data_IF_501596970043
#
_entry.id   IF_501596970043
#
_cell.length_a   1.000
_cell.length_b   1.000
_cell.length_c   1.000
_cell.angle_alpha   90.00
_cell.angle_beta   90.00
_cell.angle_gamma   90.00
#
_symmetry.space_group_name_H-M   'P 1'
#
loop_
_entity.id
_entity.type
_entity.pdbx_description
1 polymer ?
#
# COMPACT_ATOMS: atom_id res chain seq x y z
N UNK A 1 19.47 -19.76 12.42
CA UNK A 1 18.36 -18.88 11.28
C UNK A 1 19.61 -18.67 10.60
N UNK A 2 19.23 -19.54 9.39
CA UNK A 2 20.06 -19.17 8.55
C UNK A 2 20.10 -18.18 7.33
N UNK A 3 21.22 -17.34 7.29
CA UNK A 3 21.48 -16.31 6.68
C UNK A 3 20.79 -16.11 5.32
N UNK A 4 20.73 -17.39 4.65
CA UNK A 4 19.72 -17.52 3.26
C UNK A 4 18.13 -17.22 3.70
N UNK A 5 17.14 -17.63 4.36
CA UNK A 5 16.03 -17.27 4.89
C UNK A 5 16.03 -15.89 5.74
N UNK A 6 16.89 -15.31 6.30
CA UNK A 6 16.84 -13.82 6.10
C UNK A 6 16.79 -12.88 4.87
N UNK A 7 17.68 -13.28 4.15
CA UNK A 7 17.79 -12.65 3.03
C UNK A 7 16.34 -12.88 1.86
N UNK A 8 16.25 -14.32 2.06
CA UNK A 8 14.98 -14.45 1.06
C UNK A 8 13.49 -13.36 1.65
N UNK A 9 13.65 -13.85 3.17
CA UNK A 9 12.67 -12.62 3.99
C UNK A 9 12.52 -11.26 3.75
N UNK A 10 13.72 -10.69 3.61
CA UNK A 10 14.16 -9.04 3.21
C UNK A 10 13.51 -8.71 2.12
N UNK A 11 13.88 -9.21 1.42
CA UNK A 11 13.41 -9.38 -0.40
C UNK A 11 12.24 -8.97 -0.73
N UNK A 12 11.60 -10.13 -0.08
CA UNK A 12 9.61 -10.14 -0.21
C UNK A 12 9.43 -9.72 0.63
N UNK A 13 9.91 -8.87 1.95
CA UNK A 13 8.87 -7.46 2.73
C UNK A 13 9.63 -6.47 2.00
N UNK A 14 10.64 -6.32 1.28
CA UNK A 14 10.91 -5.16 -0.14
C UNK A 14 9.71 -4.76 -1.10
N UNK A 15 9.97 -5.72 -1.49
CA UNK A 15 8.83 -5.85 -2.84
C UNK A 15 7.48 -5.88 -2.48
N UNK A 16 6.89 -6.47 -1.00
CA UNK A 16 5.36 -6.62 -0.18
C UNK A 16 5.28 -5.01 -0.14
N UNK A 17 6.16 -4.47 0.83
CA UNK A 17 6.43 -3.20 1.41
C UNK A 17 6.37 -1.63 -0.03
N UNK A 18 6.99 -1.65 -0.79
CA UNK A 18 7.11 -1.26 -2.05
C UNK A 18 5.47 -0.93 -2.37
N UNK A 19 5.14 -2.50 -2.88
CA UNK A 19 3.74 -2.64 -3.29
C UNK A 19 3.05 -1.78 -2.48
N UNK A 20 2.71 -1.94 -1.16
CA UNK A 20 1.81 -1.66 0.10
C UNK A 20 1.95 0.24 -0.50
N UNK A 21 2.50 0.26 0.05
CA UNK A 21 3.03 1.87 0.42
C UNK A 21 2.54 2.81 -1.42
N UNK A 22 2.39 1.81 -2.14
CA UNK A 22 2.46 2.80 -3.38
C UNK A 22 0.72 2.54 -3.75
N UNK A 23 0.16 1.56 -3.12
CA UNK A 23 -1.23 1.10 -3.41
C UNK A 23 -2.09 1.86 -2.52
N UNK A 24 -1.59 2.30 -1.11
CA UNK A 24 -2.05 3.24 -0.03
C UNK A 24 -1.62 4.98 -1.07
N UNK A 25 -0.70 5.25 -1.63
CA UNK A 25 -0.61 6.19 -2.20
C UNK A 25 -1.30 6.34 -3.41
N UNK A 26 -1.64 5.53 -3.88
CA UNK A 26 -3.12 5.71 -5.37
C UNK A 26 -4.65 6.26 -4.50
N UNK A 27 -4.65 4.87 -3.84
CA UNK A 27 -5.51 5.52 -2.73
C UNK A 27 -6.10 6.54 -2.50
N UNK A 28 -4.96 7.18 -1.83
CA UNK A 28 -5.12 8.82 -1.28
C UNK A 28 -5.28 9.70 -2.26
N UNK A 29 -4.57 9.34 -3.19
CA UNK A 29 -3.98 10.51 -4.40
C UNK A 29 -5.77 10.59 -5.18
N UNK A 30 -6.18 9.20 -5.50
CA UNK A 30 -7.36 8.99 -6.45
C UNK A 30 -8.37 9.94 -5.32
N UNK A 31 -8.57 9.88 -4.14
CA UNK A 31 -9.61 10.43 -3.17
C UNK A 31 -9.37 11.85 -3.29
N UNK A 32 -7.96 12.05 -2.82
CA UNK A 32 -7.98 13.60 -3.01
C UNK A 32 -8.15 14.18 -4.46
N UNK A 33 -7.35 13.75 -5.68
CA UNK A 33 -8.08 14.13 -7.19
C UNK A 33 -9.65 14.35 -7.43
N UNK A 34 -10.83 13.44 -6.61
CA UNK A 34 -11.81 13.19 -7.03
C UNK A 34 -12.41 14.53 -5.92
N UNK A 35 -12.05 14.52 -4.78
CA UNK A 35 -12.67 15.57 -4.30
C UNK A 35 -12.41 17.04 -4.38
N UNK A 36 -11.04 17.33 -5.32
CA UNK A 36 -10.76 18.62 -5.61
C UNK A 36 -11.03 18.56 -6.74
N UNK A 37 -11.50 17.78 -8.31
CA UNK A 37 -12.17 18.02 -9.28
C UNK A 37 -13.70 18.28 -8.97
N UNK A 38 -14.35 17.99 -7.91
CA UNK A 38 -15.58 18.02 -7.23
C UNK A 38 -15.68 19.37 -6.84
N UNK A 39 -15.14 19.89 -5.80
CA UNK A 39 -14.14 21.09 -5.16
C UNK A 39 -14.48 21.91 -6.61
N UNK A 40 -13.86 21.97 -7.55
CA UNK A 40 -13.57 22.72 -8.89
C UNK A 40 -14.86 23.13 -9.49
N UNK A 41 -15.71 21.99 -10.08
CA UNK A 41 -16.48 21.38 -10.31
C UNK A 41 -18.00 22.49 -9.49
N UNK A 42 -18.11 22.71 -8.49
CA UNK A 42 -18.56 23.24 -7.73
C UNK A 42 -18.67 24.66 -7.49
N UNK A 43 -16.94 25.19 -8.14
CA UNK A 43 -16.96 26.62 -8.02
C UNK A 43 -17.25 26.94 -9.07
N UNK A 44 -17.19 26.51 -10.52
CA UNK A 44 -17.06 26.64 -11.94
C UNK A 44 -18.86 26.88 -11.82
N UNK A 45 -19.57 26.00 -11.26
CA UNK A 45 -21.14 26.25 -11.38
C UNK A 45 -21.75 27.29 -10.03
N UNK A 46 -20.99 28.34 -9.30
CA UNK A 46 -20.87 29.11 -8.52
C UNK A 46 -22.04 28.67 -7.58
N UNK A 47 -21.73 27.30 -6.65
CA UNK A 47 -22.80 26.34 -6.01
C UNK A 47 -22.60 26.95 -4.45
N UNK A 48 -23.36 27.57 -3.63
CA UNK A 48 -23.52 28.24 -3.03
C UNK A 48 -24.02 27.71 -1.43
N UNK A 49 -24.06 27.90 -0.64
CA UNK A 49 -24.63 27.44 0.83
C UNK A 49 -25.77 28.52 1.21
N UNK A 50 -27.11 28.24 1.05
CA UNK A 50 -28.11 28.82 1.06
C UNK A 50 -28.36 29.97 2.84
N UNK A 51 -27.41 29.37 3.46
CA UNK A 51 -27.47 29.76 4.88
C UNK A 51 -26.07 30.98 5.14
N UNK A 52 -25.15 30.61 4.15
CA UNK A 52 -23.85 31.49 4.69
C UNK A 52 -23.55 32.07 3.12
N UNK A 53 -24.31 31.74 2.07
CA UNK A 53 -23.78 32.24 0.64
C UNK A 53 -22.43 32.32 0.25
N UNK A 54 -21.31 31.11 1.26
CA UNK A 54 -20.46 30.98 1.15
C UNK A 54 -20.21 29.69 -0.14
N UNK A 55 -19.32 29.61 -0.95
CA UNK A 55 -19.12 28.99 -2.08
C UNK A 55 -18.69 27.35 -1.79
N UNK A 56 -19.24 26.34 -2.22
CA UNK A 56 -19.08 25.09 -0.97
C UNK A 56 -18.10 24.18 -1.37
N UNK A 57 -17.64 24.54 -2.71
CA UNK A 57 -16.63 23.71 -3.53
C UNK A 57 -15.16 24.36 -3.02
N UNK A 58 -15.27 25.72 -2.45
CA UNK A 58 -13.81 25.67 -1.21
C UNK A 58 -13.45 24.71 -0.60
N UNK A 59 -14.17 23.88 -0.14
CA UNK A 59 -14.36 23.17 1.09
C UNK A 59 -14.18 21.74 0.22
N UNK A 60 -14.49 21.68 -0.37
CA UNK A 60 -14.08 20.13 -1.19
C UNK A 60 -13.12 20.51 -1.63
N UNK A 61 -12.48 21.17 -2.75
CA UNK A 61 -11.19 21.92 -2.89
C UNK A 61 -9.99 21.66 -2.14
N UNK A 62 -10.05 22.36 -1.04
CA UNK A 62 -9.12 22.51 0.27
C UNK A 62 -8.83 21.31 1.12
N UNK A 63 -9.97 20.31 1.22
CA UNK A 63 -10.01 18.94 1.01
C UNK A 63 -9.55 18.08 0.39
N UNK A 64 -9.64 18.59 -0.60
CA UNK A 64 -8.76 17.41 -1.81
C UNK A 64 -7.58 17.55 -1.96
N UNK A 65 -6.82 18.95 -2.00
CA UNK A 65 -5.40 19.31 -1.27
C UNK A 65 -5.10 18.50 -0.41
N UNK A 66 -5.60 19.07 0.65
CA UNK A 66 -4.82 18.29 2.10
C UNK A 66 -5.11 16.51 1.98
N UNK A 67 -5.81 15.95 1.39
CA UNK A 67 -5.92 14.48 1.18
C UNK A 67 -4.08 14.36 -0.16
N UNK A 68 -4.40 14.93 -1.11
CA UNK A 68 -3.22 14.76 -1.82
C UNK A 68 -1.81 15.25 -1.17
N UNK A 69 -1.37 16.19 -0.14
CA UNK A 69 -0.67 16.54 0.67
C UNK A 69 -0.01 14.92 1.61
N UNK A 70 -1.16 14.49 2.23
CA UNK A 70 -1.06 13.38 2.89
C UNK A 70 -0.65 12.70 2.29
N UNK A 71 -1.25 12.40 1.29
CA UNK A 71 -0.70 11.19 0.19
C UNK A 71 0.67 11.45 -0.15
N UNK A 72 1.28 12.39 -0.67
CA UNK A 72 2.40 12.70 -0.85
C UNK A 72 3.88 12.53 0.76
N UNK A 73 3.51 13.07 1.37
CA UNK A 73 3.95 12.76 2.84
C UNK A 73 4.26 11.78 3.56
N UNK A 74 3.16 10.18 3.15
CA UNK A 74 3.20 9.51 3.62
C UNK A 74 4.14 8.62 2.34
N UNK A 75 3.97 8.78 0.91
CA UNK A 75 4.85 8.40 0.15
C UNK A 75 6.30 7.93 0.69
N UNK A 76 6.99 9.79 0.85
CA UNK A 76 8.07 10.04 1.43
C UNK A 76 8.42 9.27 2.11
N UNK A 77 7.70 9.52 3.75
CA UNK A 77 7.82 9.00 5.26
C UNK A 77 7.81 7.71 4.83
N UNK A 78 7.24 6.82 4.26
CA UNK A 78 7.27 5.25 4.42
C UNK A 78 8.54 5.01 3.57
N UNK A 79 8.16 5.94 2.02
CA UNK A 79 9.60 4.83 1.74
C UNK A 79 10.81 5.42 1.63
N UNK A 80 11.05 5.82 2.64
CA UNK A 80 12.08 6.17 3.53
C UNK A 80 12.51 5.41 5.11
N UNK A 81 11.70 4.92 5.57
CA UNK A 81 11.72 5.05 7.20
C UNK A 81 11.38 3.77 7.06
N UNK A 82 10.77 3.37 6.32
CA UNK A 82 9.94 1.87 6.47
C UNK A 82 10.93 1.05 5.84
N UNK A 83 11.69 0.79 6.85
CA UNK A 83 12.80 -0.57 6.32
C UNK A 83 12.79 -1.60 7.31
N UNK A 84 13.20 -2.80 6.36
CA UNK A 84 13.13 -3.94 7.36
C UNK A 84 13.25 -4.07 8.54
N UNK A 85 14.16 -3.54 9.03
CA UNK A 85 14.95 -3.72 9.99
C UNK A 85 13.89 -2.93 11.28
N UNK A 86 13.42 -1.60 11.15
CA UNK A 86 12.17 -1.01 11.60
C UNK A 86 11.04 -2.01 11.71
N UNK A 87 11.04 -2.60 11.28
CA UNK A 87 9.42 -3.74 10.65
C UNK A 87 9.69 -4.75 11.98
N UNK A 88 10.57 -5.47 11.42
CA UNK A 88 11.32 -6.49 12.70
C UNK A 88 11.43 -5.95 14.23
N UNK A 89 11.87 -4.82 13.92
CA UNK A 89 11.83 -4.59 15.75
C UNK A 89 10.64 -3.95 16.05
N UNK A 90 9.70 -3.70 15.89
CA UNK A 90 8.45 -3.10 15.61
C UNK A 90 7.65 -4.66 16.08
N UNK A 91 7.71 -5.64 15.19
CA UNK A 91 7.01 -6.54 15.38
C UNK A 91 7.74 -7.93 16.66
N UNK A 92 8.81 -7.95 17.06
CA UNK A 92 9.36 -8.55 17.58
C UNK A 92 9.09 -8.01 19.11
N UNK A 93 8.71 -6.60 19.31
CA UNK A 93 8.35 -5.85 20.59
C UNK A 93 6.81 -5.81 20.88
N UNK A 94 6.01 -6.88 19.52
CA UNK A 94 4.61 -6.82 19.78
C UNK A 94 4.11 -6.01 19.39
N UNK A 95 4.49 -4.29 18.62
CA UNK A 95 3.95 -3.31 17.96
C UNK A 95 3.55 -3.51 16.87
N UNK A 96 2.43 -3.91 16.58
CA UNK A 96 2.32 -3.76 14.99
C UNK A 96 1.07 -2.70 14.48
N UNK A 97 1.61 -1.39 13.98
CA UNK A 97 0.74 -0.80 13.44
C UNK A 97 -0.28 -1.64 12.09
N UNK A 98 -1.47 -1.12 12.03
CA UNK A 98 -2.69 -1.56 10.89
C UNK A 98 -1.81 -2.45 9.80
N UNK A 99 -0.64 -1.23 9.62
CA UNK A 99 0.28 -1.42 8.20
C UNK A 99 1.04 -2.43 8.36
N UNK A 100 1.73 -2.58 9.22
CA UNK A 100 2.59 -3.65 9.85
C UNK A 100 1.56 -5.10 9.64
N UNK A 101 0.46 -4.73 9.50
CA UNK A 101 -0.26 -6.44 9.67
C UNK A 101 -0.13 -6.77 8.32
N UNK A 102 -0.94 -5.63 7.80
CA UNK A 102 -1.19 -6.09 6.11
C UNK A 102 0.19 -6.60 5.34
N UNK A 103 1.15 -5.61 5.54
CA UNK A 103 2.51 -6.44 5.17
C UNK A 103 2.82 -7.61 5.34
N UNK A 104 2.82 -8.01 6.51
CA UNK A 104 2.70 -9.46 7.26
C UNK A 104 1.84 -10.44 6.51
N UNK A 105 0.24 -10.15 6.68
CA UNK A 105 -0.31 -11.00 5.81
C UNK A 105 -0.38 -10.99 4.35
N UNK A 106 0.16 -9.97 3.85
CA UNK A 106 0.17 -10.17 2.37
C UNK A 106 2.08 -11.14 1.99
N UNK A 107 2.79 -10.56 2.64
CA UNK A 107 4.02 -11.64 2.78
C UNK A 107 3.85 -13.17 3.14
N UNK A 108 2.71 -13.48 4.46
CA UNK A 108 2.30 -14.33 4.46
C UNK A 108 1.59 -15.56 3.13
N UNK A 109 0.55 -14.33 2.53
CA UNK A 109 -0.12 -14.98 1.21
C UNK A 109 1.17 -15.15 -0.30
N UNK A 110 2.11 -14.18 -0.46
CA UNK A 110 3.00 -14.66 -1.15
C UNK A 110 3.97 -15.59 -0.72
N UNK A 111 3.67 -16.12 0.35
CA UNK A 111 4.78 -17.63 1.01
C UNK A 111 3.90 -18.44 0.41
N UNK A 112 2.80 -18.79 0.69
CA UNK A 112 1.77 -19.84 0.36
C UNK A 112 1.50 -19.33 -1.22
N UNK A 113 1.80 -18.93 -1.95
CA UNK A 113 1.16 -18.97 -3.53
C UNK A 113 2.88 -19.30 -3.81
N UNK A 114 4.29 -19.00 -3.84
CA UNK A 114 5.06 -19.47 -4.04
C UNK A 114 5.00 -20.78 -3.38
N UNK A 115 5.11 -21.19 -2.33
CA UNK A 115 5.08 -23.00 -2.03
C UNK A 115 3.98 -23.64 -3.00
N UNK A 116 3.08 -23.33 -3.15
CA UNK A 116 1.77 -24.10 -3.84
C UNK A 116 2.50 -24.17 -6.15
N UNK A 117 3.72 -23.47 -6.20
CA UNK A 117 4.12 -23.51 -7.46
C UNK A 117 5.21 -24.00 -7.60
N UNK A 118 5.94 -24.37 -6.44
CA UNK A 118 7.13 -25.06 -6.52
C UNK A 118 6.33 -26.58 -6.31
N UNK A 119 5.41 -26.77 -5.41
CA UNK A 119 4.84 -28.19 -5.62
C UNK A 119 4.27 -28.21 -6.92
N UNK A 120 3.33 -27.60 -7.48
CA UNK A 120 3.11 -27.54 -9.36
C UNK A 120 4.51 -28.07 -10.32
N UNK A 121 5.38 -27.38 -10.02
CA UNK A 121 6.67 -27.76 -11.15
C UNK A 121 7.11 -28.98 -10.32
N UNK A 122 7.04 -29.36 -9.10
CA UNK A 122 7.51 -30.67 -9.17
C UNK A 122 7.02 -31.85 -9.43
N UNK A 123 5.43 -31.85 -9.34
CA UNK A 123 4.54 -32.50 -9.95
C UNK A 123 4.53 -33.04 -11.63
N UNK A 124 5.11 -31.31 -12.13
CA UNK A 124 5.51 -31.91 -13.27
C UNK A 124 6.54 -32.17 -13.96
N UNK A 125 7.48 -31.96 -13.33
CA UNK A 125 8.80 -32.94 -13.16
C UNK A 125 8.54 -33.82 -13.48
N UNK A 126 8.03 -34.49 -11.84
CA UNK A 126 8.17 -36.05 -12.24
C UNK A 126 7.12 -36.95 -13.43
N UNK A 127 6.28 -36.16 -14.00
CA UNK A 127 5.51 -36.52 -15.01
C UNK A 127 6.20 -36.78 -16.48
N UNK A 128 7.13 -35.65 -16.06
CA UNK A 128 8.02 -35.96 -17.00
C UNK A 128 9.00 -36.86 -17.15
N UNK A 129 9.76 -36.85 -15.90
CA UNK A 129 10.82 -38.37 -16.04
C UNK A 129 10.12 -39.70 -15.79
N UNK A 130 8.62 -40.21 -15.78
CA UNK A 130 7.53 -41.14 -15.47
C UNK A 130 7.74 -42.08 -17.18
N UNK A 131 8.01 -40.46 -18.24
CA UNK A 131 7.27 -40.43 -19.33
C UNK A 131 8.32 -41.22 -20.48
N UNK A 132 9.89 -41.60 -20.14
CA UNK A 132 10.74 -40.90 -20.65
C UNK A 132 11.20 -42.47 -20.62
#
# INVERSE_FOLDING_TARGET
MDDRDDRAERELFKKVSAKEIRAVTIAFTAIGAVSLAAGLILMAFNVRSEESNVLIGIFFALFGVFVLLCAAIFHLIMSKKYTYEVYKKRTKKGYYSTFDMEVAFIMQKERQAMSENIKKKLEKADITEEKK
#
